data_IF_618141716887
#
_entry.id   IF_618141716887
#
_cell.length_a   1.000
_cell.length_b   1.000
_cell.length_c   1.000
_cell.angle_alpha   90.00
_cell.angle_beta   90.00
_cell.angle_gamma   90.00
#
_symmetry.space_group_name_H-M   'P 1'
#
loop_
_entity.id
_entity.type
_entity.pdbx_description
1 polymer ?
#
# COMPACT_ATOMS: atom_id res chain seq x y z
N UNK A 1 -8.87 -28.96 3.79
CA UNK A 1 -7.76 -28.69 4.88
C UNK A 1 -8.38 -28.01 5.94
N UNK A 2 -7.90 -28.54 7.53
CA UNK A 2 -8.03 -27.95 8.53
C UNK A 2 -7.30 -26.82 8.62
N UNK A 3 -7.59 -26.07 9.15
CA UNK A 3 -7.26 -24.36 9.01
C UNK A 3 -6.23 -24.15 9.50
N UNK A 4 -5.95 -24.65 11.00
CA UNK A 4 -5.01 -24.73 11.74
C UNK A 4 -3.66 -25.53 11.21
N UNK A 5 -3.43 -26.04 10.27
CA UNK A 5 -2.00 -26.87 10.06
C UNK A 5 -1.80 -25.93 8.74
N UNK A 6 -1.77 -24.62 8.33
CA UNK A 6 -1.04 -24.05 7.35
C UNK A 6 -1.17 -23.08 7.67
N UNK A 7 -0.18 -21.85 8.14
CA UNK A 7 -0.60 -20.30 8.66
C UNK A 7 -0.61 -19.46 7.51
N UNK A 8 -0.88 -19.85 6.12
CA UNK A 8 -1.03 -19.21 5.30
C UNK A 8 -3.41 -19.53 5.05
N UNK A 9 -3.38 -20.95 5.66
CA UNK A 9 -4.91 -20.69 5.99
C UNK A 9 -5.69 -20.16 6.76
N UNK A 10 -4.81 -20.12 7.78
CA UNK A 10 -4.79 -19.05 9.65
C UNK A 10 -4.94 -18.00 8.91
N UNK A 11 -3.69 -17.60 8.49
CA UNK A 11 -3.87 -16.08 7.57
C UNK A 11 -5.59 -15.76 6.80
N UNK A 12 -6.12 -16.13 5.88
CA UNK A 12 -7.05 -16.16 5.16
C UNK A 12 -8.19 -16.47 6.22
N UNK A 13 -8.09 -16.99 6.89
CA UNK A 13 -9.13 -17.35 8.13
C UNK A 13 -9.69 -16.02 8.30
N UNK A 14 -8.57 -15.47 9.28
CA UNK A 14 -8.68 -13.74 10.02
C UNK A 14 -9.06 -12.55 8.68
N UNK A 15 -8.39 -12.64 7.87
CA UNK A 15 -8.36 -12.21 6.88
C UNK A 15 -9.04 -12.18 5.56
N UNK A 16 -10.37 -12.41 4.64
CA UNK A 16 -10.62 -13.60 3.83
C UNK A 16 -10.47 -12.69 2.59
N UNK A 17 -10.64 -13.61 1.34
CA UNK A 17 -10.16 -12.69 0.33
C UNK A 17 -11.26 -12.11 -0.15
N UNK A 18 -12.49 -12.07 0.53
CA UNK A 18 -13.35 -10.61 0.26
C UNK A 18 -13.25 -9.68 0.91
N UNK A 19 -12.30 -9.68 2.12
CA UNK A 19 -11.57 -8.12 2.43
C UNK A 19 -10.29 -7.56 1.25
N UNK A 20 -9.71 -8.36 1.05
CA UNK A 20 -8.47 -8.48 0.05
C UNK A 20 -9.06 -7.37 -1.01
N UNK A 21 -10.01 -8.25 -2.07
CA UNK A 21 -10.84 -7.58 -3.14
C UNK A 21 -11.82 -6.23 -2.66
N UNK A 22 -12.19 -6.37 -1.55
CA UNK A 22 -12.96 -5.01 -1.17
C UNK A 22 -11.81 -3.62 -0.55
N UNK A 23 -10.60 -4.00 -0.23
CA UNK A 23 -9.34 -3.09 0.08
C UNK A 23 -9.17 -2.82 -1.30
N UNK A 24 -8.82 -3.40 -2.14
CA UNK A 24 -7.99 -3.12 -3.60
C UNK A 24 -8.92 -2.19 -3.99
N UNK A 25 -10.17 -2.53 -4.07
CA UNK A 25 -11.54 -1.70 -4.45
C UNK A 25 -11.27 -0.39 -4.36
N UNK A 26 -11.27 -0.39 -2.55
CA UNK A 26 -11.18 0.85 -1.86
C UNK A 26 -9.73 1.84 -2.49
N UNK A 27 -8.29 1.43 -2.78
CA UNK A 27 -7.18 1.59 -2.45
C UNK A 27 -7.47 2.22 -4.62
N UNK A 28 -8.43 1.75 -5.17
CA UNK A 28 -8.31 2.30 -7.09
C UNK A 28 -8.77 3.15 -6.87
N UNK A 29 -9.96 3.17 -6.16
CA UNK A 29 -11.11 4.64 -5.94
C UNK A 29 -10.81 5.60 -5.75
N UNK A 30 -9.83 5.58 -4.19
CA UNK A 30 -9.00 6.49 -3.67
C UNK A 30 -7.94 7.36 -4.42
N UNK A 31 -7.14 6.39 -5.61
CA UNK A 31 -6.39 6.90 -5.88
C UNK A 31 -7.06 7.70 -7.51
N UNK A 32 -8.26 7.06 -7.84
CA UNK A 32 -8.67 8.04 -9.03
C UNK A 32 -9.24 9.51 -7.69
N UNK A 33 -9.78 9.46 -6.68
CA UNK A 33 -10.63 10.53 -5.94
C UNK A 33 -8.99 11.54 -6.20
N UNK A 34 -7.90 11.24 -5.58
CA UNK A 34 -6.82 11.97 -5.40
C UNK A 34 -5.94 12.38 -6.98
N UNK A 35 -6.64 11.89 -7.81
CA UNK A 35 -5.62 12.23 -9.65
C UNK A 35 -5.84 13.74 -9.65
N UNK A 36 -7.02 14.66 -9.72
CA UNK A 36 -6.51 16.00 -9.37
C UNK A 36 -5.37 17.02 -8.92
N UNK A 37 -5.74 16.75 -8.17
CA UNK A 37 -4.82 17.05 -6.94
C UNK A 37 -3.94 16.71 -6.75
N UNK A 38 -3.14 15.41 -7.50
CA UNK A 38 -2.15 15.16 -7.21
C UNK A 38 -1.12 15.70 -8.45
N UNK A 39 -1.85 15.87 -9.72
CA UNK A 39 -1.98 16.89 -10.97
C UNK A 39 -1.19 18.45 -10.59
N UNK A 40 -2.39 18.73 -10.17
CA UNK A 40 -1.99 20.10 -9.44
C UNK A 40 -0.41 20.24 -8.39
N UNK A 41 -0.87 19.52 -7.64
CA UNK A 41 0.49 19.51 -6.66
C UNK A 41 1.89 19.39 -7.47
N UNK A 42 1.81 18.34 -8.45
CA UNK A 42 2.95 18.19 -9.45
C UNK A 42 3.86 19.54 -9.96
N UNK A 43 1.82 20.28 -10.69
CA UNK A 43 2.64 21.49 -11.47
C UNK A 43 2.93 22.43 -10.34
N UNK A 44 2.56 22.39 -9.17
CA UNK A 44 2.81 23.54 -8.23
C UNK A 44 4.85 23.51 -7.89
N UNK A 45 4.40 22.41 -7.77
CA UNK A 45 5.86 21.83 -7.17
C UNK A 45 6.62 22.15 -7.98
N UNK A 46 6.67 22.54 -9.81
CA UNK A 46 7.69 22.21 -10.67
C UNK A 46 7.68 23.65 -10.61
N UNK A 47 6.85 24.37 -10.63
CA UNK A 47 6.67 25.88 -10.91
C UNK A 47 7.09 26.87 -9.89
N UNK A 48 7.34 26.02 -8.32
CA UNK A 48 8.45 26.61 -6.95
C UNK A 48 9.23 25.63 -7.44
N UNK A 49 9.86 24.93 -8.43
CA UNK A 49 11.33 24.73 -8.43
C UNK A 49 11.62 25.43 -9.57
N UNK A 50 10.89 25.85 -10.99
CA UNK A 50 11.77 26.91 -12.08
C UNK A 50 11.96 28.26 -11.48
N UNK A 51 10.95 28.64 -10.07
CA UNK A 51 10.88 29.69 -9.53
C UNK A 51 12.94 30.01 -8.41
N UNK A 52 12.93 28.80 -8.62
CA UNK A 52 14.50 28.35 -7.43
C UNK A 52 15.49 28.21 -8.16
N UNK A 53 15.32 28.08 -9.38
CA UNK A 53 16.22 27.33 -10.87
C UNK A 53 15.68 27.73 -12.19
N UNK A 54 15.85 28.66 -12.52
CA UNK A 54 14.97 29.58 -13.48
C UNK A 54 16.52 29.05 -14.78
N UNK A 55 17.59 28.35 -14.30
CA UNK A 55 18.43 27.41 -15.52
C UNK A 55 18.02 26.38 -15.75
N UNK A 56 17.20 25.74 -15.25
CA UNK A 56 16.94 24.63 -14.90
C UNK A 56 16.41 23.86 -16.58
N UNK A 57 16.61 23.50 -17.58
CA UNK A 57 16.13 23.01 -18.89
C UNK A 57 15.45 22.22 -19.09
N UNK A 58 15.05 21.04 -18.28
CA UNK A 58 14.72 20.04 -17.88
C UNK A 58 12.84 20.34 -18.26
N UNK A 59 12.67 19.52 -19.60
CA UNK A 59 11.00 19.83 -20.01
C UNK A 59 10.05 19.55 -18.91
N UNK A 60 9.29 20.34 -18.69
CA UNK A 60 7.90 20.43 -18.53
C UNK A 60 6.61 19.53 -18.09
N UNK A 61 6.50 18.57 -17.98
CA UNK A 61 5.44 17.72 -18.80
C UNK A 61 3.85 18.31 -18.29
N UNK A 62 2.97 18.40 -19.38
CA UNK A 62 2.08 19.38 -19.22
C UNK A 62 0.79 19.37 -18.67
N UNK A 63 0.26 19.43 -18.16
CA UNK A 63 -1.14 18.75 -17.28
C UNK A 63 -1.55 17.31 -17.72
N UNK A 64 -1.75 17.65 -18.89
CA UNK A 64 -2.17 16.20 -19.71
C UNK A 64 -1.49 15.31 -19.36
N UNK A 65 -0.32 15.69 -20.05
CA UNK A 65 0.69 14.07 -19.74
C UNK A 65 0.95 13.48 -18.32
N UNK A 66 0.81 14.38 -17.41
CA UNK A 66 0.60 14.10 -16.07
C UNK A 66 -0.28 13.41 -15.56
N UNK A 67 -1.68 13.94 -16.35
CA UNK A 67 -2.68 13.28 -15.45
C UNK A 67 -2.47 11.39 -16.43
N UNK A 68 -2.23 12.02 -17.80
CA UNK A 68 -2.13 10.59 -18.59
C UNK A 68 -1.51 9.75 -17.66
N UNK A 69 -0.24 10.02 -17.32
CA UNK A 69 0.69 9.44 -16.82
C UNK A 69 0.40 8.25 -15.43
N UNK A 70 -0.72 9.35 -14.58
CA UNK A 70 -1.40 9.15 -13.54
C UNK A 70 -1.98 7.47 -13.64
N UNK A 71 -3.17 8.39 -14.86
CA UNK A 71 -4.25 6.97 -15.45
C UNK A 71 -3.61 5.75 -15.67
N UNK A 72 -2.71 5.77 -16.53
CA UNK A 72 -1.95 4.52 -16.94
C UNK A 72 -1.27 4.02 -15.74
N UNK A 73 -0.95 4.09 -14.36
CA UNK A 73 -0.74 2.95 -13.41
C UNK A 73 -1.73 2.08 -13.00
N UNK A 74 -1.29 1.08 -13.33
CA UNK A 74 -1.86 -0.06 -13.03
C UNK A 74 -2.94 -0.25 -11.48
N UNK A 75 -4.22 -0.52 -11.98
CA UNK A 75 -5.01 -1.07 -10.89
C UNK A 75 -4.04 -2.01 -9.65
N UNK A 76 -4.27 -1.10 -8.47
CA UNK A 76 -3.81 -2.38 -7.42
C UNK A 76 -4.95 -3.64 -7.37
N UNK A 77 -4.14 -4.72 -7.20
CA UNK A 77 -4.63 -6.08 -7.21
C UNK A 77 -4.94 -6.93 -6.00
N UNK A 78 -5.77 -7.42 -5.68
CA UNK A 78 -5.74 -8.17 -4.40
C UNK A 78 -4.50 -9.00 -3.60
N UNK A 79 -4.14 -9.80 -4.47
CA UNK A 79 -2.91 -10.03 -4.08
C UNK A 79 -1.72 -9.96 -4.44
N UNK A 80 -1.43 -8.30 -4.72
CA UNK A 80 -0.39 -7.46 -4.32
C UNK A 80 -0.44 -6.94 -3.01
N UNK A 81 -2.01 -6.65 -2.47
CA UNK A 81 -1.88 -6.26 -1.41
C UNK A 81 -1.66 -7.17 -0.03
N UNK A 82 -1.60 -8.43 -0.56
CA UNK A 82 -0.98 -9.68 0.16
C UNK A 82 0.03 -9.70 0.27
N UNK A 83 1.19 -9.82 -0.89
CA UNK A 83 2.45 -9.67 -1.17
C UNK A 83 2.95 -8.31 -0.02
N UNK A 84 2.05 -6.84 -0.55
CA UNK A 84 3.02 -5.57 -0.04
C UNK A 84 2.60 -6.29 1.70
N UNK A 85 1.77 -6.50 2.54
CA UNK A 85 1.70 -6.71 3.85
C UNK A 85 2.58 -7.85 4.15
N UNK A 86 3.08 -9.25 3.21
CA UNK A 86 4.10 -9.72 3.64
C UNK A 86 4.98 -9.09 3.43
N UNK A 87 5.64 -8.54 2.56
CA UNK A 87 6.70 -7.68 2.94
C UNK A 87 6.96 -6.75 3.97
N UNK A 88 5.70 -6.03 4.91
CA UNK A 88 5.47 -5.30 6.24
C UNK A 88 5.81 -6.05 7.08
N UNK A 89 5.49 -7.46 7.25
CA UNK A 89 5.87 -8.57 8.22
C UNK A 89 6.96 -8.94 8.47
N UNK A 90 7.72 -9.44 6.91
CA UNK A 90 8.92 -9.55 6.63
C UNK A 90 10.21 -8.60 7.48
N UNK A 91 9.84 -7.56 6.93
CA UNK A 91 10.15 -6.23 7.65
C UNK A 91 9.94 -5.98 9.09
N UNK A 92 8.77 -6.58 10.17
CA UNK A 92 8.68 -6.76 11.39
C UNK A 92 9.77 -7.62 12.00
N UNK A 93 9.89 -8.34 11.40
CA UNK A 93 10.22 -10.13 11.94
C UNK A 93 11.75 -10.03 11.31
N UNK A 94 12.23 -9.55 10.17
CA UNK A 94 13.99 -8.73 10.27
C UNK A 94 14.21 -7.50 10.14
N UNK A 95 14.23 -7.10 11.32
CA UNK A 95 14.09 -5.33 11.22
C UNK A 95 15.51 -5.07 10.74
N UNK A 96 15.64 -4.64 9.58
CA UNK A 96 16.54 -3.41 9.54
C UNK A 96 16.67 -2.07 10.05
N UNK A 97 16.48 -1.59 10.57
CA UNK A 97 17.16 -0.26 11.63
C UNK A 97 17.04 1.32 10.71
N UNK A 98 17.39 0.78 9.45
CA UNK A 98 17.41 2.05 8.78
C UNK A 98 16.01 2.16 7.88
N UNK A 99 16.36 2.83 6.51
CA UNK A 99 14.75 2.82 5.92
C UNK A 99 14.06 1.88 5.11
N UNK A 100 12.76 1.64 4.97
CA UNK A 100 12.37 0.61 4.49
C UNK A 100 12.54 0.13 2.64
N UNK A 101 13.16 1.31 2.08
CA UNK A 101 13.36 1.37 0.81
C UNK A 101 15.01 0.83 0.87
N UNK A 102 15.37 0.44 1.92
CA UNK A 102 17.08 -0.33 1.89
C UNK A 102 16.49 -1.68 1.56
N UNK A 103 15.51 -2.78 2.14
CA UNK A 103 15.12 -3.50 1.26
C UNK A 103 15.10 -4.18 -0.02
N UNK A 104 15.34 -3.02 -0.78
CA UNK A 104 15.52 -3.03 -2.60
C UNK A 104 16.95 -2.59 -2.98
N UNK A 105 18.21 -2.16 -1.88
CA UNK A 105 19.15 -2.24 -2.45
C UNK A 105 19.75 -3.28 -2.82
N UNK A 106 20.62 -3.51 -3.96
CA UNK A 106 20.76 -4.12 -4.85
C UNK A 106 22.41 -4.55 -4.89
N UNK A 107 23.34 -3.97 -4.08
CA UNK A 107 24.41 -3.99 -3.21
C UNK A 107 24.96 -4.36 -1.92
N UNK A 108 25.92 -5.17 -1.62
CA UNK A 108 26.41 -4.88 -0.07
C UNK A 108 26.89 -3.67 0.19
N UNK A 109 26.92 -3.33 1.45
CA UNK A 109 27.48 -2.29 2.10
C UNK A 109 27.96 -2.27 3.28
N UNK A 110 28.96 -2.76 3.40
CA UNK A 110 29.52 -3.13 4.43
C UNK A 110 29.34 -4.64 5.18
N UNK A 111 28.91 -4.55 6.29
CA UNK A 111 27.69 -5.78 7.08
C UNK A 111 26.47 -5.71 6.96
N UNK A 112 26.00 -5.36 5.52
CA UNK A 112 24.09 -4.98 5.24
C UNK A 112 24.40 -5.84 4.07
N UNK A 113 23.69 -6.93 4.10
CA UNK A 113 22.97 -7.81 3.12
C UNK A 113 22.37 -7.37 2.09
N UNK A 114 22.38 -7.13 0.55
CA UNK A 114 21.89 -7.07 -0.09
C UNK A 114 19.94 -7.23 0.08
N UNK A 115 19.46 -6.47 -0.14
CA UNK A 115 17.99 -6.38 -0.42
C UNK A 115 17.06 -7.34 -0.96
N UNK A 116 15.87 -8.20 -0.35
CA UNK A 116 15.12 -9.17 -1.72
C UNK A 116 14.34 -8.81 -1.94
N UNK A 117 13.52 -7.50 -1.27
CA UNK A 117 11.83 -7.33 -2.05
C UNK A 117 11.63 -7.18 -3.20
N UNK A 118 13.54 -6.86 -4.21
CA UNK A 118 12.85 -6.99 -5.72
C UNK A 118 12.29 -8.23 -6.10
N UNK A 119 12.57 -9.02 -5.65
CA UNK A 119 12.24 -10.49 -5.98
C UNK A 119 10.55 -10.54 -5.84
N UNK A 120 10.28 -10.05 -5.14
CA UNK A 120 8.13 -9.87 -4.65
C UNK A 120 7.54 -8.87 -5.08
N UNK A 121 8.08 -7.90 -4.69
CA UNK A 121 7.51 -6.49 -5.86
C UNK A 121 8.34 -5.41 -5.41
N UNK A 122 8.46 -4.52 -7.23
CA UNK A 122 9.34 -3.26 -7.21
C UNK A 122 9.29 -2.39 -5.91
N UNK A 123 10.30 -1.69 -6.26
CA UNK A 123 10.30 -0.61 -5.05
C UNK A 123 8.96 0.36 -5.40
N UNK A 124 9.45 0.99 -6.40
CA UNK A 124 8.33 1.88 -6.89
C UNK A 124 6.71 1.42 -6.94
N UNK A 125 6.24 0.28 -7.44
CA UNK A 125 4.75 -0.43 -7.14
C UNK A 125 4.51 -0.47 -5.71
N UNK A 126 5.73 -0.78 -4.78
CA UNK A 126 4.89 -0.52 -3.10
C UNK A 126 4.83 0.70 -2.64
N UNK A 127 5.27 1.52 -3.17
CA UNK A 127 5.20 2.96 -2.31
C UNK A 127 3.82 3.46 -3.02
N UNK A 128 3.81 2.59 -4.24
CA UNK A 128 2.28 3.46 -5.29
C UNK A 128 1.06 2.77 -4.66
N UNK A 129 1.09 1.75 -3.65
CA UNK A 129 0.22 0.71 -3.13
C UNK A 129 0.19 1.52 -1.48
N UNK A 130 1.59 1.71 -0.67
CA UNK A 130 1.77 2.48 -0.03
C UNK A 130 0.89 3.87 0.25
N UNK A 131 0.91 4.49 -1.34
CA UNK A 131 0.39 5.47 -0.94
C UNK A 131 -0.80 5.94 -1.37
N UNK A 132 -1.45 4.97 -1.63
CA UNK A 132 -3.39 4.77 -2.16
C UNK A 132 -3.88 3.88 -1.36
N UNK A 133 -3.56 3.14 0.08
CA UNK A 133 -3.97 2.28 0.76
C UNK A 133 -5.20 2.97 1.55
N UNK A 134 -6.43 2.19 1.43
CA UNK A 134 -7.97 2.57 1.67
C UNK A 134 -8.28 1.43 2.13
N UNK A 135 -9.59 1.57 3.27
CA UNK A 135 -10.19 0.41 3.57
C UNK A 135 -11.76 0.83 3.53
N UNK A 136 -11.93 2.36 3.33
CA UNK A 136 -13.69 2.55 2.90
C UNK A 136 -13.69 3.36 2.48
N UNK A 137 -14.84 3.89 1.35
CA UNK A 137 -14.99 4.76 1.01
C UNK A 137 -14.98 6.28 1.34
N UNK A 138 -14.52 7.87 1.35
CA UNK A 138 -14.31 8.71 1.49
C UNK A 138 -15.59 9.59 1.69
N UNK A 139 -16.98 8.90 0.94
CA UNK A 139 -18.77 9.33 0.86
C UNK A 139 -19.11 8.24 2.29
N UNK A 140 -18.45 7.13 2.74
CA UNK A 140 -19.16 6.81 3.86
C UNK A 140 -18.62 7.28 4.94
N UNK A 141 -18.74 8.43 5.65
CA UNK A 141 -18.47 8.94 6.64
C UNK A 141 -19.52 8.76 7.87
N UNK A 142 -19.22 7.47 8.41
CA UNK A 142 -20.86 7.16 9.10
C UNK A 142 -20.41 7.87 10.76
N UNK A 143 -19.14 7.45 10.88
CA UNK A 143 -18.85 7.63 12.29
C UNK A 143 -16.91 7.84 12.63
N UNK A 144 -16.37 8.13 13.71
CA UNK A 144 -15.41 8.88 14.02
C UNK A 144 -14.24 7.66 13.70
N UNK A 145 -14.62 6.37 13.10
CA UNK A 145 -13.54 5.42 12.69
C UNK A 145 -14.10 4.62 11.88
N UNK A 146 -14.69 5.25 10.91
CA UNK A 146 -15.44 4.87 9.24
C UNK A 146 -14.41 4.26 8.49
N UNK A 147 -12.96 5.20 8.79
CA UNK A 147 -11.90 4.76 7.64
C UNK A 147 -11.18 3.41 7.74
N UNK A 148 -11.91 2.61 8.46
CA UNK A 148 -11.36 1.45 9.17
C UNK A 148 -12.46 0.16 9.60
N UNK A 149 -13.67 0.94 10.00
CA UNK A 149 -14.72 0.38 10.49
C UNK A 149 -15.03 -1.36 9.54
N UNK A 150 -14.64 -1.32 8.33
CA UNK A 150 -14.78 -2.46 7.56
C UNK A 150 -13.76 -3.93 8.24
N UNK A 151 -12.60 -3.13 7.76
CA UNK A 151 -11.20 -3.90 8.54
C UNK A 151 -11.48 -4.43 10.14
N UNK A 152 -11.96 -3.93 10.64
CA UNK A 152 -12.45 -3.98 12.01
C UNK A 152 -13.18 -5.37 12.46
N UNK A 153 -14.48 -4.79 11.80
CA UNK A 153 -15.47 -5.59 11.88
C UNK A 153 -15.50 -7.06 11.27
N UNK A 154 -14.94 -7.31 10.40
CA UNK A 154 -14.30 -8.56 9.81
C UNK A 154 -13.65 -9.43 10.56
N UNK A 155 -12.31 -8.71 11.44
CA UNK A 155 -11.47 -8.97 12.17
C UNK A 155 -12.13 -9.38 13.48
N UNK A 156 -13.05 -8.77 14.07
CA UNK A 156 -13.93 -8.86 15.08
C UNK A 156 -14.86 -10.49 14.96
N UNK A 157 -15.19 -10.05 13.68
CA UNK A 157 -16.19 -11.22 13.27
C UNK A 157 -15.41 -13.14 13.25
N UNK A 158 -14.19 -12.88 12.58
CA UNK A 158 -13.20 -14.02 12.41
C UNK A 158 -12.97 -14.55 13.80
N UNK A 159 -12.09 -13.41 14.44
CA UNK A 159 -11.66 -13.72 16.21
C UNK A 159 -12.55 -14.29 16.94
N UNK A 160 -13.74 -13.89 16.78
CA UNK A 160 -15.16 -14.44 17.48
C UNK A 160 -14.79 -15.83 16.93
N UNK A 161 -14.87 -16.03 15.51
CA UNK A 161 -15.39 -17.45 15.03
C UNK A 161 -14.18 -18.57 14.96
N UNK A 162 -12.78 -18.30 15.13
CA UNK A 162 -11.49 -18.91 15.37
C UNK A 162 -10.66 -18.93 16.35
N UNK A 163 -11.41 -18.24 17.79
CA UNK A 163 -11.21 -18.11 19.19
C UNK A 163 -12.03 -18.65 20.33
N UNK A 164 -11.95 -19.81 21.14
CA UNK A 164 -12.70 -19.56 22.06
C UNK A 164 -11.93 -19.39 23.28
N UNK A 165 -12.33 -18.24 24.24
CA UNK A 165 -11.62 -17.99 25.34
C UNK A 165 -11.93 -19.59 26.17
N UNK A 166 -10.35 -20.10 26.98
CA UNK A 166 -10.54 -20.49 27.86
C UNK A 166 -11.82 -20.26 29.20
N UNK A 167 -12.31 -21.28 29.91
CA UNK A 167 -13.27 -21.11 31.25
C UNK A 167 -12.18 -20.39 32.24
N UNK A 168 -12.74 -18.84 32.66
CA UNK A 168 -12.48 -18.16 33.59
C UNK A 168 -12.54 -19.72 34.98
#
# INVERSE_FOLDING_TARGET
>A
MKCKDSPLALFFFFMPVALWQHIAVCCNNYKHEQLESRVEAYIERREKMLRRRPDEETPIRTRSDVRMSLMAVKPVMPHELCVFIGLLLARAIQPNREKVSNHWKQADEGGIARGVFTNYMKRDRFMEISRNLHFSSNLDQTDRAWKIRKVVHVLQRTFRRGYIPPTT
#
